data_IF_100213701788
#
_entry.id   IF_100213701788
#
_cell.length_a   1.000
_cell.length_b   1.000
_cell.length_c   1.000
_cell.angle_alpha   90.00
_cell.angle_beta   90.00
_cell.angle_gamma   90.00
#
_symmetry.space_group_name_H-M   'P 1'
#
loop_
_entity.id
_entity.type
_entity.pdbx_description
1 polymer ?
#
# COMPACT_ATOMS: atom_id res chain seq x y z
N UNK A 1 -0.08 -7.95 -32.98
CA UNK A 1 0.61 -8.81 -31.55
C UNK A 1 0.85 -8.41 -30.76
N UNK A 2 1.33 -7.21 -30.80
CA UNK A 2 2.09 -6.11 -29.79
C UNK A 2 1.28 -5.49 -28.68
N UNK A 3 -0.56 -5.45 -29.53
CA UNK A 3 -1.41 -5.30 -28.37
C UNK A 3 -2.33 -6.31 -28.12
N UNK A 4 -1.99 -7.33 -28.17
CA UNK A 4 -2.67 -8.36 -27.63
C UNK A 4 -1.84 -9.13 -26.30
N UNK A 5 -0.63 -8.37 -26.35
CA UNK A 5 1.05 -8.55 -24.94
C UNK A 5 0.78 -7.20 -24.05
N UNK A 6 0.28 -6.04 -24.52
CA UNK A 6 -0.29 -4.67 -23.97
C UNK A 6 -1.17 -5.18 -23.49
N UNK A 7 -2.11 -5.62 -24.00
CA UNK A 7 -3.34 -5.96 -22.72
C UNK A 7 -3.48 -7.36 -21.97
N UNK A 8 -2.45 -7.80 -21.82
CA UNK A 8 -2.20 -8.84 -21.04
C UNK A 8 -1.25 -8.52 -19.72
N UNK A 9 -0.33 -7.71 -20.01
CA UNK A 9 0.59 -7.17 -19.09
C UNK A 9 0.00 -6.44 -17.70
N UNK A 10 0.55 -6.78 -16.66
CA UNK A 10 -0.24 -6.09 -15.52
C UNK A 10 -1.68 -6.97 -15.04
N UNK A 11 -2.41 -7.72 -16.34
CA UNK A 11 -3.27 -8.02 -15.69
C UNK A 11 -3.40 -9.31 -15.16
N UNK A 12 -4.26 -10.00 -14.89
CA UNK A 12 -4.65 -11.67 -14.39
C UNK A 12 -3.62 -12.81 -15.35
N UNK A 13 -4.26 -12.36 -16.90
CA UNK A 13 -3.83 -13.29 -17.81
C UNK A 13 -2.03 -12.81 -18.01
N UNK A 14 -1.30 -12.06 -17.15
CA UNK A 14 -0.05 -12.40 -16.59
C UNK A 14 0.63 -13.40 -15.84
N UNK A 15 0.72 -14.51 -16.59
CA UNK A 15 1.48 -15.64 -15.84
C UNK A 15 2.84 -15.38 -15.57
N UNK A 16 3.37 -14.69 -16.18
CA UNK A 16 4.96 -14.05 -15.83
C UNK A 16 4.82 -13.25 -14.74
N UNK A 17 4.15 -11.53 -14.35
CA UNK A 17 4.25 -10.98 -13.71
C UNK A 17 3.17 -11.19 -12.46
N UNK A 18 3.74 -10.70 -11.16
CA UNK A 18 2.40 -10.74 -10.27
C UNK A 18 1.54 -9.78 -10.36
N UNK A 19 0.30 -9.58 -11.36
CA UNK A 19 -0.53 -8.72 -11.41
C UNK A 19 -1.04 -7.97 -10.00
N UNK A 20 -0.88 -8.70 -8.63
CA UNK A 20 -1.52 -7.58 -7.29
C UNK A 20 0.39 -6.57 -6.92
N UNK A 21 1.16 -7.40 -7.31
CA UNK A 21 2.08 -6.43 -6.81
C UNK A 21 2.53 -5.76 -7.68
N UNK A 22 2.50 -5.71 -9.35
CA UNK A 22 2.32 -4.49 -9.79
C UNK A 22 1.24 -3.13 -10.12
N UNK A 23 0.33 -3.60 -9.86
CA UNK A 23 -1.07 -2.95 -9.63
C UNK A 23 -1.00 -2.14 -8.09
N UNK A 24 -1.01 -3.17 -6.93
CA UNK A 24 -1.20 -2.39 -5.72
C UNK A 24 0.26 -2.20 -5.18
N UNK A 25 1.47 -2.42 -5.27
CA UNK A 25 2.93 -2.09 -4.51
C UNK A 25 2.63 -3.64 -3.70
N UNK A 26 1.91 -4.59 -3.38
CA UNK A 26 1.88 -5.45 -2.14
C UNK A 26 1.09 -7.19 -2.85
N UNK A 27 1.55 -8.09 -1.98
CA UNK A 27 1.24 -9.40 -2.55
C UNK A 27 1.43 -10.38 -1.35
N UNK A 28 0.15 -11.22 -1.17
CA UNK A 28 0.16 -11.87 0.19
C UNK A 28 1.15 -13.33 -0.07
N UNK A 29 1.37 -13.26 -0.91
CA UNK A 29 2.55 -14.46 -0.58
C UNK A 29 3.93 -14.00 -0.37
N UNK A 30 4.11 -12.32 -0.73
CA UNK A 30 5.22 -11.88 -0.29
C UNK A 30 6.15 -12.38 -1.55
N UNK A 31 7.64 -12.51 -0.61
CA UNK A 31 9.02 -13.23 -1.73
C UNK A 31 8.20 -14.85 -1.91
N UNK A 32 7.51 -15.16 -1.44
CA UNK A 32 7.23 -16.87 -1.91
C UNK A 32 6.52 -16.40 -3.25
N UNK A 33 6.09 -15.77 -3.62
CA UNK A 33 5.22 -15.53 -4.88
C UNK A 33 5.95 -16.54 -5.78
N UNK A 34 4.82 -16.99 -6.50
CA UNK A 34 5.44 -17.74 -7.80
C UNK A 34 5.59 -17.12 -9.31
N UNK A 35 5.13 -15.67 -9.08
CA UNK A 35 5.42 -14.68 -9.97
C UNK A 35 6.44 -14.06 -9.46
N UNK A 36 6.35 -12.69 -10.63
CA UNK A 36 7.74 -11.88 -10.77
C UNK A 36 7.09 -10.51 -10.17
N UNK A 37 8.02 -10.25 -9.26
CA UNK A 37 7.85 -8.91 -8.82
C UNK A 37 8.59 -7.11 -8.73
N UNK A 38 8.18 -7.09 -10.10
CA UNK A 38 8.70 -6.12 -10.58
C UNK A 38 9.09 -4.81 -9.68
N UNK A 39 10.02 -4.83 -8.38
CA UNK A 39 10.46 -3.14 -7.67
C UNK A 39 11.07 -2.54 -8.79
N UNK A 40 10.78 -1.70 -8.78
CA UNK A 40 11.35 -0.53 -9.81
C UNK A 40 12.71 0.11 -8.44
N UNK A 41 13.88 0.19 -9.49
CA UNK A 41 14.38 1.10 -8.58
C UNK A 41 14.48 2.92 -8.09
N UNK A 42 13.01 3.60 -9.46
CA UNK A 42 12.99 5.09 -9.36
C UNK A 42 11.10 4.60 -9.30
N UNK A 43 10.64 5.37 -8.21
CA UNK A 43 9.44 5.40 -8.12
C UNK A 43 8.74 7.21 -7.47
N UNK A 44 7.98 7.72 -8.24
CA UNK A 44 7.56 9.18 -7.72
C UNK A 44 6.39 8.33 -6.31
N UNK A 45 6.15 6.99 -6.47
CA UNK A 45 5.37 6.46 -5.42
C UNK A 45 6.19 5.51 -4.21
N UNK A 46 6.11 5.36 -3.20
CA UNK A 46 6.79 5.32 -1.51
C UNK A 46 5.34 4.40 -1.24
N UNK A 47 5.85 2.70 -0.70
CA UNK A 47 5.00 1.92 0.28
C UNK A 47 5.60 2.28 1.62
N UNK A 48 4.98 2.22 2.43
CA UNK A 48 5.48 2.27 4.12
C UNK A 48 4.55 0.87 4.62
N UNK A 49 5.27 -0.02 4.09
CA UNK A 49 4.48 -1.09 4.68
C UNK A 49 3.87 -1.39 6.51
N UNK A 50 3.22 -1.89 7.02
CA UNK A 50 2.42 -1.48 8.43
C UNK A 50 2.53 -0.56 9.27
N UNK A 51 2.54 0.53 8.38
CA UNK A 51 3.17 2.04 9.28
C UNK A 51 1.73 2.18 9.96
N UNK A 52 0.68 2.11 9.97
CA UNK A 52 -1.02 2.48 10.26
C UNK A 52 -0.69 1.45 11.31
N UNK A 53 -1.22 1.24 12.22
CA UNK A 53 -1.61 0.63 13.38
C UNK A 53 -2.78 0.87 13.50
N UNK A 54 -4.03 0.07 12.84
CA UNK A 54 -5.49 0.41 13.61
C UNK A 54 -5.32 0.64 14.88
N UNK A 55 -6.22 1.30 15.74
CA UNK A 55 -6.38 1.24 17.23
C UNK A 55 -7.73 0.00 17.35
N UNK A 56 -8.60 -0.28 16.30
CA UNK A 56 -9.83 -1.27 16.45
C UNK A 56 -10.10 -2.62 15.75
N UNK A 57 -8.38 -2.96 15.86
CA UNK A 57 -7.82 -4.47 15.30
C UNK A 57 -8.97 -5.69 15.82
N UNK A 58 -9.05 -5.56 17.13
CA UNK A 58 -9.56 -6.65 18.33
C UNK A 58 -10.96 -6.36 17.83
N UNK A 59 -11.42 -4.97 18.69
CA UNK A 59 -12.86 -4.78 18.41
C UNK A 59 -13.38 -3.90 17.92
N UNK A 60 -14.15 -4.01 16.69
CA UNK A 60 -14.92 -2.49 15.92
C UNK A 60 -14.95 -1.69 16.38
N UNK A 61 -15.04 0.06 16.15
CA UNK A 61 -14.79 0.96 17.04
C UNK A 61 -14.34 1.72 19.08
N UNK A 62 -13.35 0.07 18.67
CA UNK A 62 -13.22 0.80 20.13
C UNK A 62 -11.72 0.77 19.92
N UNK A 63 -10.38 1.27 20.66
CA UNK A 63 -9.44 1.05 20.99
C UNK A 63 -8.47 -0.36 21.75
N UNK A 64 -7.41 -0.77 21.67
CA UNK A 64 -7.17 -1.45 22.57
C UNK A 64 -7.38 -1.62 24.18
N UNK A 65 -7.70 -0.70 24.98
CA UNK A 65 -8.25 0.11 25.95
C UNK A 65 -9.97 -0.32 26.28
N UNK A 66 -10.77 -0.76 25.21
CA UNK A 66 -11.90 -0.59 25.02
C UNK A 66 -12.59 0.39 25.10
N UNK A 67 -12.05 1.93 24.94
CA UNK A 67 -12.25 3.23 24.74
C UNK A 67 -12.98 3.73 23.22
N UNK A 68 -13.88 3.99 23.16
CA UNK A 68 -14.29 4.38 21.59
C UNK A 68 -13.24 5.24 20.78
N UNK A 69 -13.28 4.82 19.74
CA UNK A 69 -12.39 5.21 18.41
C UNK A 69 -12.38 6.94 18.82
N UNK A 70 -11.01 7.37 18.72
CA UNK A 70 -11.52 9.43 18.79
C UNK A 70 -10.46 9.79 17.25
N UNK A 71 -12.14 9.97 16.53
CA UNK A 71 -11.44 10.56 15.13
C UNK A 71 -10.20 11.93 15.19
N UNK A 72 -10.22 12.43 15.84
CA UNK A 72 -8.97 13.93 16.28
C UNK A 72 -7.51 12.81 16.16
N UNK A 73 -7.79 11.89 17.06
CA UNK A 73 -6.84 11.31 17.26
C UNK A 73 -5.82 10.49 15.52
N UNK A 74 -6.97 10.09 15.11
CA UNK A 74 -6.40 9.54 14.12
C UNK A 74 -6.51 10.53 13.08
N UNK A 75 -7.02 11.35 13.14
CA UNK A 75 -6.77 12.82 12.26
C UNK A 75 -5.21 13.36 12.48
N UNK A 76 -4.61 13.44 13.69
CA UNK A 76 -3.34 14.11 14.00
C UNK A 76 -2.13 12.97 13.78
N UNK A 77 -2.55 11.61 13.44
CA UNK A 77 -1.77 10.74 13.17
C UNK A 77 -1.40 10.69 11.48
N UNK A 78 -2.42 11.12 10.97
CA UNK A 78 -2.12 11.07 9.44
C UNK A 78 -1.48 12.44 9.45
N UNK A 79 -1.73 13.37 9.99
CA UNK A 79 -1.23 15.12 9.79
C UNK A 79 0.38 14.99 10.26
N UNK A 80 0.46 14.55 11.06
CA UNK A 80 1.94 14.19 11.50
C UNK A 80 2.76 13.29 10.66
N UNK A 81 2.30 12.26 9.99
CA UNK A 81 3.01 11.29 8.72
C UNK A 81 3.00 12.56 7.38
N UNK A 82 2.15 13.66 7.00
CA UNK A 82 1.89 14.00 6.24
C UNK A 82 2.74 15.37 6.20
N UNK A 83 3.47 16.28 7.12
CA UNK A 83 3.59 16.92 7.53
C UNK A 83 5.46 16.78 7.47
N UNK A 84 5.73 15.27 8.24
CA UNK A 84 6.66 14.92 7.95
C UNK A 84 7.17 14.44 6.60
N UNK A 85 6.59 13.89 6.00
CA UNK A 85 6.86 13.52 4.19
C UNK A 85 6.86 14.43 2.95
N UNK A 86 6.23 15.49 3.30
CA UNK A 86 6.23 17.16 2.78
C UNK A 86 7.45 17.47 2.72
N UNK A 87 8.66 17.20 3.74
CA UNK A 87 10.14 17.75 4.00
C UNK A 87 10.82 16.78 2.87
N UNK A 88 10.56 16.35 2.55
CA UNK A 88 11.09 15.59 1.23
C UNK A 88 10.72 15.77 -0.36
N UNK A 89 9.43 16.32 -0.67
CA UNK A 89 8.76 16.76 -1.48
C UNK A 89 7.77 17.01 -1.44
N UNK A 90 6.85 17.80 -2.95
CA UNK A 90 5.62 17.72 -2.79
C UNK A 90 5.16 16.60 -3.11
N UNK A 91 3.93 16.33 -1.96
CA UNK A 91 3.20 15.06 -2.04
C UNK A 91 1.86 15.29 -3.00
N UNK A 92 1.62 14.92 -4.19
CA UNK A 92 0.61 14.50 -4.90
C UNK A 92 -0.43 14.22 -4.26
N UNK A 93 -1.60 15.01 -4.35
CA UNK A 93 -3.15 15.21 -3.69
C UNK A 93 -4.26 14.88 -5.02
#
# INVERSE_FOLDING_TARGET
MAEHLASIYGSENDRVNCPFYNKMGGCRHGDRCSRIHNRPAISPTLLLSNMYQRPDMITPGVDAQGQPLDMCKIQEHFEDLFEELRKFGEIES
#
